data_IF_395360977774
#
_entry.id   IF_395360977774
#
_cell.length_a   1.000
_cell.length_b   1.000
_cell.length_c   1.000
_cell.angle_alpha   90.00
_cell.angle_beta   90.00
_cell.angle_gamma   90.00
#
_symmetry.space_group_name_H-M   'P 1'
#
loop_
_entity.id
_entity.type
_entity.pdbx_description
1 polymer ?
#
# COMPACT_ATOMS: atom_id res chain seq x y z
N UNK A 1 4.02 3.90 13.87
CA UNK A 1 2.48 3.63 14.23
C UNK A 1 1.86 4.56 15.21
N UNK A 2 2.13 5.78 15.60
CA UNK A 2 1.82 6.56 16.29
C UNK A 2 0.89 7.93 15.89
N UNK A 3 0.52 7.51 14.48
CA UNK A 3 0.22 8.74 13.76
C UNK A 3 -1.46 8.35 13.53
N UNK A 4 -1.09 7.22 13.31
CA UNK A 4 -3.08 6.63 12.88
C UNK A 4 -3.65 6.61 14.40
N UNK A 5 -3.10 5.92 15.48
CA UNK A 5 -3.48 6.01 16.89
C UNK A 5 -4.19 7.57 17.50
N UNK A 6 -3.20 8.77 17.01
CA UNK A 6 -3.63 9.96 17.13
C UNK A 6 -4.61 10.36 16.39
N UNK A 7 -4.90 10.25 15.17
CA UNK A 7 -6.01 10.61 14.64
C UNK A 7 -7.45 9.85 15.02
N UNK A 8 -7.19 8.76 15.41
CA UNK A 8 -8.43 8.03 15.89
C UNK A 8 -8.30 8.35 17.46
N UNK A 9 -7.64 8.82 18.25
CA UNK A 9 -7.97 9.49 19.37
C UNK A 9 -8.79 11.15 19.32
N UNK A 10 -7.90 11.52 17.69
CA UNK A 10 -8.72 12.94 18.01
C UNK A 10 -9.77 12.67 17.50
N UNK A 11 -10.42 12.26 16.37
CA UNK A 11 -11.89 12.15 16.25
C UNK A 11 -12.35 10.59 16.55
N UNK A 12 -12.68 10.47 17.71
CA UNK A 12 -13.46 9.27 18.45
C UNK A 12 -15.08 9.37 17.79
N UNK A 13 -15.36 10.07 17.03
CA UNK A 13 -17.14 9.90 16.40
C UNK A 13 -16.62 10.12 14.41
N UNK A 14 -15.42 9.41 14.31
CA UNK A 14 -15.43 9.27 12.67
C UNK A 14 -15.57 8.08 12.59
N UNK A 15 -16.02 7.89 11.83
CA UNK A 15 -16.57 6.66 10.81
C UNK A 15 -15.53 5.58 10.74
N UNK A 16 -16.23 4.12 11.24
CA UNK A 16 -14.92 3.11 10.98
C UNK A 16 -14.72 2.64 9.77
N UNK A 17 -13.70 3.24 9.15
CA UNK A 17 -13.14 2.68 7.93
C UNK A 17 -12.74 1.04 7.46
N UNK A 18 -13.56 0.60 6.32
CA UNK A 18 -13.75 -0.58 5.83
C UNK A 18 -11.88 -0.59 5.16
N UNK A 19 -12.38 -1.92 4.70
CA UNK A 19 -11.01 -2.47 3.45
C UNK A 19 -9.60 -1.71 3.43
N UNK A 20 -9.27 -1.70 5.08
CA UNK A 20 -7.79 -1.20 5.33
C UNK A 20 -8.24 0.46 5.20
N UNK A 21 -9.21 1.24 5.23
CA UNK A 21 -9.14 2.38 5.15
C UNK A 21 -8.82 2.89 6.46
N UNK A 22 -7.73 3.71 6.93
CA UNK A 22 -7.62 4.72 7.91
C UNK A 22 -8.02 6.15 8.45
N UNK A 23 -8.17 6.40 9.35
CA UNK A 23 -8.54 8.24 9.72
C UNK A 23 -7.42 9.05 8.99
N UNK A 24 -7.35 9.92 8.69
CA UNK A 24 -6.72 10.84 8.28
C UNK A 24 -6.68 12.01 9.27
N UNK A 25 -5.76 12.72 9.39
CA UNK A 25 -5.71 14.42 9.43
C UNK A 25 -7.02 15.07 9.77
N UNK A 26 -7.92 15.11 8.81
CA UNK A 26 -9.47 15.77 8.62
C UNK A 26 -10.65 15.07 9.83
N UNK A 27 -10.37 13.45 9.95
CA UNK A 27 -11.71 12.80 10.81
C UNK A 27 -12.07 11.88 9.66
N UNK A 28 -11.29 11.83 8.38
CA UNK A 28 -12.10 11.23 7.34
C UNK A 28 -11.45 10.05 6.95
N UNK A 29 -12.21 8.89 6.27
CA UNK A 29 -11.69 7.99 6.05
C UNK A 29 -10.82 7.89 4.41
N UNK A 30 -9.15 7.75 5.00
CA UNK A 30 -8.33 7.87 3.73
C UNK A 30 -8.59 6.58 2.90
N UNK A 31 -9.06 6.40 2.08
CA UNK A 31 -8.91 4.71 1.21
C UNK A 31 -7.95 4.28 0.53
N UNK A 32 -7.66 3.04 0.46
CA UNK A 32 -6.35 2.45 -0.09
C UNK A 32 -6.96 2.63 -1.37
N UNK A 33 -6.03 2.22 -2.28
CA UNK A 33 -6.21 2.28 -3.82
C UNK A 33 -6.82 0.96 -4.23
N UNK A 34 -8.22 1.19 -5.08
CA UNK A 34 -8.95 0.26 -5.29
C UNK A 34 -9.94 -0.02 -4.55
N UNK A 35 -10.30 1.03 -3.28
CA UNK A 35 -11.58 0.99 -2.49
C UNK A 35 -11.58 2.95 -2.44
N UNK A 36 -12.99 3.00 -2.62
CA UNK A 36 -13.67 4.16 -2.52
C UNK A 36 -15.06 4.28 -1.39
N UNK A 37 -15.25 5.69 -1.36
CA UNK A 37 -16.61 6.09 -0.49
C UNK A 37 -16.22 6.47 0.54
N UNK A 38 -16.63 7.08 1.22
CA UNK A 38 -16.58 8.28 3.01
C UNK A 38 -16.23 6.95 3.58
N UNK A 39 -16.34 5.83 3.65
CA UNK A 39 -16.08 4.81 4.67
C UNK A 39 -14.86 3.62 3.67
N UNK A 40 -14.58 3.77 2.58
CA UNK A 40 -13.86 3.12 1.77
C UNK A 40 -14.26 1.34 1.48
N UNK A 41 -16.04 1.58 1.66
CA UNK A 41 -16.74 0.18 1.69
C UNK A 41 -16.64 0.30 0.46
N UNK A 42 -16.34 0.55 -0.98
CA UNK A 42 -16.73 -0.06 -2.05
C UNK A 42 -15.59 -0.56 -2.67
N UNK A 43 -15.32 -1.39 -3.24
CA UNK A 43 -13.92 -2.25 -3.99
C UNK A 43 -14.60 -2.07 -5.28
N UNK A 44 -13.18 -0.97 -5.90
CA UNK A 44 -12.98 -1.19 -7.22
C UNK A 44 -12.74 -2.11 -8.05
N UNK A 45 -13.25 -3.07 -8.73
CA UNK A 45 -12.77 -4.11 -10.04
C UNK A 45 -11.16 -3.60 -10.87
N UNK A 46 -10.29 -3.74 -10.01
CA UNK A 46 -8.84 -3.65 -10.10
C UNK A 46 -8.05 -2.76 -9.03
N UNK A 47 -7.91 -3.98 -7.85
CA UNK A 47 -7.95 -3.71 -6.73
C UNK A 47 -5.87 -3.49 -6.90
N UNK A 48 -5.48 -4.06 -7.50
CA UNK A 48 -4.23 -3.80 -8.02
C UNK A 48 -3.72 -3.40 -9.32
N UNK A 49 -3.00 -2.44 -9.60
CA UNK A 49 -2.77 -1.85 -10.72
C UNK A 49 -2.19 -2.57 -11.81
N UNK A 50 -1.93 -2.72 -13.03
CA UNK A 50 -2.13 -3.23 -13.94
C UNK A 50 -0.37 -3.06 -13.45
N UNK A 51 0.80 -3.70 -13.47
CA UNK A 51 1.94 -3.60 -12.63
C UNK A 51 3.22 -3.85 -14.05
N UNK A 52 3.95 -2.92 -14.21
CA UNK A 52 5.32 -2.77 -14.86
C UNK A 52 6.72 -3.15 -13.83
N UNK A 53 6.14 -3.17 -13.27
CA UNK A 53 7.40 -3.88 -11.89
C UNK A 53 6.55 -4.76 -10.27
N UNK A 54 7.29 -5.82 -10.43
CA UNK A 54 6.84 -6.39 -8.86
C UNK A 54 6.80 -7.78 -9.28
N UNK A 55 6.08 -8.58 -8.36
CA UNK A 55 6.19 -10.31 -8.50
C UNK A 55 6.19 -10.79 -7.06
N UNK A 56 5.95 -12.27 -7.08
CA UNK A 56 5.83 -12.81 -5.90
C UNK A 56 7.20 -13.14 -5.56
N UNK A 57 7.85 -13.25 -4.28
CA UNK A 57 8.79 -13.20 -3.65
C UNK A 57 9.01 -14.25 -2.19
N UNK A 58 9.23 -15.50 -2.55
CA UNK A 58 9.47 -16.32 -1.80
C UNK A 58 10.71 -17.06 -1.23
N UNK A 59 11.72 -16.09 -1.26
CA UNK A 59 12.76 -16.51 -1.10
C UNK A 59 13.51 -14.90 -0.30
N UNK A 60 14.43 -15.24 0.28
CA UNK A 60 15.47 -14.16 0.73
C UNK A 60 16.05 -13.08 -0.22
N UNK A 61 15.24 -11.61 -0.51
CA UNK A 61 15.71 -11.07 -1.83
C UNK A 61 15.96 -9.77 -1.70
N UNK A 62 17.13 -8.90 -2.39
CA UNK A 62 16.97 -7.66 -1.84
C UNK A 62 16.00 -6.91 -3.20
N UNK A 63 15.03 -5.95 -2.67
CA UNK A 63 14.05 -5.71 -3.83
C UNK A 63 14.60 -4.25 -4.02
N UNK A 64 14.67 -3.52 -5.50
CA UNK A 64 14.63 -1.95 -5.99
C UNK A 64 13.49 -1.92 -7.20
N UNK A 65 12.82 -0.90 -6.61
CA UNK A 65 11.96 -0.37 -7.49
C UNK A 65 12.88 0.14 -8.36
N UNK A 66 13.10 0.03 -9.23
CA UNK A 66 13.63 0.41 -10.68
C UNK A 66 12.94 1.27 -11.33
N UNK A 67 11.99 2.59 -11.33
CA UNK A 67 11.01 3.04 -12.52
C UNK A 67 11.99 2.67 -14.10
N UNK A 68 11.36 2.27 -15.04
CA UNK A 68 12.16 2.77 -16.04
C UNK A 68 11.93 4.19 -16.59
N UNK A 69 13.11 4.21 -17.20
CA UNK A 69 13.17 5.82 -18.39
C UNK A 69 12.18 6.42 -18.70
N UNK A 70 11.03 5.76 -18.55
CA UNK A 70 9.86 6.34 -18.99
C UNK A 70 9.36 7.00 -18.67
N UNK A 71 9.58 8.65 -18.47
CA UNK A 71 9.06 9.27 -17.41
C UNK A 71 7.24 9.49 -17.86
N UNK A 72 6.70 8.86 -18.94
CA UNK A 72 5.51 8.85 -18.95
C UNK A 72 4.31 8.09 -18.73
N UNK A 73 4.91 6.81 -17.57
CA UNK A 73 3.73 6.21 -17.08
C UNK A 73 4.11 6.46 -15.50
N UNK A 74 2.76 6.26 -15.05
CA UNK A 74 2.85 6.03 -13.48
C UNK A 74 3.32 5.00 -12.88
N UNK A 75 4.62 4.32 -12.97
CA UNK A 75 5.06 3.24 -12.36
C UNK A 75 4.49 2.81 -10.98
N UNK A 76 3.45 1.86 -10.69
CA UNK A 76 3.44 1.17 -9.71
C UNK A 76 3.86 0.35 -9.47
N UNK A 77 4.94 0.12 -8.26
CA UNK A 77 5.10 -1.45 -8.24
C UNK A 77 4.56 -2.06 -7.23
N UNK A 78 4.90 -3.55 -7.01
CA UNK A 78 4.15 -4.15 -5.77
C UNK A 78 4.71 -5.17 -5.45
N UNK A 79 5.12 -6.15 -4.65
CA UNK A 79 5.37 -7.41 -4.48
C UNK A 79 4.82 -8.13 -3.47
N UNK A 80 4.58 -9.29 -4.19
CA UNK A 80 3.99 -10.43 -2.82
C UNK A 80 5.08 -11.11 -2.22
N UNK A 81 5.25 -10.97 -0.49
CA UNK A 81 6.26 -11.37 -0.19
C UNK A 81 5.50 -12.32 0.72
N UNK A 82 5.72 -13.55 0.17
CA UNK A 82 5.02 -15.20 1.20
C UNK A 82 5.97 -15.59 1.16
N UNK A 83 6.14 -15.68 2.91
CA UNK A 83 6.85 -16.50 3.54
C UNK A 83 7.15 -18.19 3.28
N UNK A 84 7.86 -19.15 3.62
CA UNK A 84 7.76 -20.62 3.34
C UNK A 84 7.46 -21.23 4.38
N UNK A 85 6.26 -21.93 4.49
CA UNK A 85 6.00 -22.64 5.66
C UNK A 85 6.88 -22.93 6.74
N UNK A 86 6.46 -22.78 7.93
CA UNK A 86 6.96 -22.28 8.92
C UNK A 86 8.26 -21.04 9.21
N UNK A 87 8.45 -20.26 8.26
CA UNK A 87 9.06 -18.81 8.04
C UNK A 87 7.97 -17.77 8.53
N UNK A 88 8.64 -16.79 8.50
CA UNK A 88 8.01 -15.59 8.74
C UNK A 88 8.72 -14.35 8.13
N UNK A 89 8.21 -13.81 7.29
CA UNK A 89 8.55 -12.67 6.59
C UNK A 89 9.55 -11.58 7.28
N UNK A 90 10.45 -11.24 7.10
CA UNK A 90 10.80 -10.09 7.73
C UNK A 90 11.83 -8.74 6.38
N UNK A 91 11.26 -7.38 6.09
CA UNK A 91 11.73 -6.63 5.97
C UNK A 91 12.42 -5.36 6.15
N UNK A 92 13.69 -5.22 5.42
CA UNK A 92 14.71 -4.08 6.26
C UNK A 92 14.63 -3.39 5.25
N UNK A 93 14.46 -1.91 5.39
CA UNK A 93 14.47 -1.04 4.85
C UNK A 93 16.16 -0.46 4.62
N UNK A 94 17.01 -0.47 3.60
CA UNK A 94 18.68 -0.51 3.65
C UNK A 94 18.98 0.98 3.14
N UNK A 95 17.82 1.40 1.66
CA UNK A 95 18.11 3.00 1.43
C UNK A 95 16.62 3.42 1.31
N UNK A 96 16.27 5.13 1.84
CA UNK A 96 14.93 4.72 1.07
C UNK A 96 14.93 6.80 0.71
N UNK A 97 14.65 6.92 -0.59
CA UNK A 97 14.70 8.18 -1.37
C UNK A 97 13.52 8.47 -2.27
N UNK A 98 12.45 9.37 -1.77
CA UNK A 98 11.37 9.05 -2.34
C UNK A 98 10.88 10.98 -2.43
N UNK A 99 10.81 11.03 -3.87
CA UNK A 99 10.61 13.00 -4.48
C UNK A 99 9.49 13.40 -3.93
N UNK A 100 9.96 14.21 -3.22
CA UNK A 100 8.66 15.33 -2.22
C UNK A 100 8.00 15.96 -3.59
N UNK A 101 6.84 15.85 -3.70
CA UNK A 101 6.40 16.56 -4.80
C UNK A 101 5.96 18.27 -4.53
N UNK A 102 6.89 18.85 -5.47
CA UNK A 102 6.18 20.40 -5.49
C UNK A 102 4.81 20.68 -6.06
N UNK A 103 3.52 19.99 -5.98
CA UNK A 103 2.55 19.92 -6.49
C UNK A 103 2.03 18.82 -6.51
N UNK A 104 0.74 18.27 -6.01
CA UNK A 104 -0.60 17.51 -6.62
C UNK A 104 0.24 15.67 -6.73
N UNK A 105 1.13 14.96 -6.94
CA UNK A 105 1.38 13.46 -7.23
C UNK A 105 2.17 12.82 -5.89
N UNK A 106 1.38 12.78 -4.68
CA UNK A 106 1.90 11.62 -3.50
C UNK A 106 2.70 10.27 -4.26
N UNK A 107 3.78 10.69 -4.32
CA UNK A 107 4.94 9.63 -4.56
C UNK A 107 4.22 8.60 -2.84
N UNK A 108 4.35 7.45 -2.75
CA UNK A 108 4.45 6.70 -1.03
C UNK A 108 4.67 5.06 -1.46
N UNK A 109 5.31 4.65 -0.26
CA UNK A 109 5.86 3.62 -0.12
C UNK A 109 4.90 3.07 0.97
N UNK A 110 4.06 1.47 0.75
CA UNK A 110 3.16 1.42 0.94
C UNK A 110 3.61 -0.19 1.80
N UNK A 111 3.46 -0.55 2.93
CA UNK A 111 3.48 -1.86 3.38
C UNK A 111 2.05 -2.56 3.86
N UNK A 112 1.81 -3.24 3.12
CA UNK A 112 0.61 -4.21 3.78
C UNK A 112 0.76 -5.65 4.42
N UNK A 113 -0.09 -5.72 5.44
CA UNK A 113 0.14 -7.29 6.28
C UNK A 113 -1.52 -8.03 5.80
N UNK A 114 -0.85 -9.31 5.66
CA UNK A 114 -2.72 -9.66 5.86
C UNK A 114 -3.39 -9.39 4.57
N UNK A 115 -2.45 -8.85 3.26
CA UNK A 115 -4.07 -9.17 2.18
C UNK A 115 -4.01 -10.66 1.36
N UNK A 116 -5.47 -10.90 1.32
CA UNK A 116 -5.80 -11.77 0.43
C UNK A 116 -5.08 -12.13 -0.67
N UNK A 117 -4.86 -13.38 -0.87
CA UNK A 117 -4.05 -14.02 -1.63
C UNK A 117 -4.97 -14.00 -2.77
N UNK A 118 -5.11 -13.46 -4.45
CA UNK A 118 -5.96 -13.32 -5.15
C UNK A 118 -5.74 -14.41 -5.50
N UNK A 119 -6.86 -15.35 -6.00
CA UNK A 119 -7.01 -16.63 -6.95
C UNK A 119 -6.83 -16.17 -8.38
N UNK A 120 -5.73 -16.69 -8.54
CA UNK A 120 -5.29 -16.94 -10.32
C UNK A 120 -3.81 -16.40 -10.33
N UNK A 121 -2.78 -16.29 -9.33
CA UNK A 121 -1.60 -16.09 -9.61
C UNK A 121 -0.74 -17.22 -9.37
N UNK A 122 -0.54 -18.57 -10.26
CA UNK A 122 -0.18 -19.98 -10.15
C UNK A 122 0.71 -19.59 -11.43
#
# INVERSE_FOLDING_TARGET
YECLEKWRKKFPSSPTCENEGFIGSQGLCICHSGTQGDRCQIKLRGYYPNLTCGGTVTEPTTLQPNPTTNRRKTERCMWWIQAQECHKAQLTVLEFKMRTPCKQFTNYFELRVNDPILPGTR
#
